data_IF_841597767249
#
_entry.id   IF_841597767249
#
_cell.length_a   1.000
_cell.length_b   1.000
_cell.length_c   1.000
_cell.angle_alpha   90.00
_cell.angle_beta   90.00
_cell.angle_gamma   90.00
#
_symmetry.space_group_name_H-M   'P 1'
#
loop_
_entity.id
_entity.type
_entity.pdbx_description
1 polymer ?
#
# COMPACT_ATOMS: atom_id res chain seq x y z
N UNK A 1 22.33 1.11 0.90
CA UNK A 1 22.68 0.33 1.46
C UNK A 1 23.64 -0.34 0.18
N UNK A 2 23.43 -0.69 -0.64
CA UNK A 2 23.58 -1.46 -1.77
C UNK A 2 24.62 -0.58 -2.98
N UNK A 3 24.33 0.26 -2.81
CA UNK A 3 24.88 1.56 -4.09
C UNK A 3 23.90 1.61 -5.20
N UNK A 4 22.74 1.02 -4.99
CA UNK A 4 22.22 1.12 -6.56
C UNK A 4 22.13 2.42 -7.11
N UNK A 5 21.80 3.14 -6.33
CA UNK A 5 21.64 4.19 -7.12
C UNK A 5 22.53 5.38 -7.18
N UNK A 6 23.97 5.24 -6.15
CA UNK A 6 25.07 5.87 -6.26
C UNK A 6 25.51 5.35 -7.46
N UNK A 7 25.27 4.17 -7.93
CA UNK A 7 26.25 3.51 -9.37
C UNK A 7 25.63 3.92 -10.76
N UNK A 8 24.30 4.69 -10.47
CA UNK A 8 23.04 5.13 -11.75
C UNK A 8 23.56 7.12 -11.73
N UNK A 9 24.52 7.51 -10.50
CA UNK A 9 25.09 8.41 -10.45
C UNK A 9 23.95 9.66 -9.57
N UNK A 10 23.06 8.87 -8.81
CA UNK A 10 22.20 9.68 -8.22
C UNK A 10 22.28 9.70 -6.81
N UNK A 11 22.66 10.67 -6.31
CA UNK A 11 22.57 11.29 -4.63
C UNK A 11 21.52 11.29 -4.16
N UNK A 12 20.59 9.98 -3.96
CA UNK A 12 19.04 9.77 -3.15
C UNK A 12 18.77 10.50 -1.76
N UNK A 13 18.06 11.07 -1.61
CA UNK A 13 17.65 11.47 -0.21
C UNK A 13 15.88 11.34 -0.16
N UNK A 14 15.94 10.58 1.22
CA UNK A 14 14.52 10.23 1.38
C UNK A 14 13.78 11.30 2.68
N UNK A 15 13.05 11.33 1.95
CA UNK A 15 12.09 12.61 2.88
C UNK A 15 11.22 11.92 3.47
N UNK A 16 10.30 11.47 4.36
CA UNK A 16 9.17 11.15 4.68
C UNK A 16 8.22 12.39 5.26
N UNK A 17 7.02 11.84 4.55
CA UNK A 17 6.28 13.33 4.55
C UNK A 17 5.88 13.64 5.67
N UNK A 18 5.49 14.84 6.18
CA UNK A 18 4.84 15.66 7.77
C UNK A 18 3.73 14.82 7.31
N UNK A 19 3.25 15.25 8.86
CA UNK A 19 2.02 14.77 9.11
C UNK A 19 0.99 15.81 8.44
N UNK A 20 -0.14 15.26 8.01
CA UNK A 20 -1.22 15.96 7.06
C UNK A 20 -0.87 16.44 5.43
N UNK A 21 0.60 15.92 5.67
CA UNK A 21 1.31 16.85 4.06
C UNK A 21 0.77 15.42 2.82
N UNK A 22 0.82 15.85 2.07
CA UNK A 22 -0.23 15.25 0.45
C UNK A 22 1.47 15.08 -0.31
N UNK A 23 1.75 13.50 -0.52
CA UNK A 23 3.13 13.27 -1.19
C UNK A 23 2.72 13.68 -2.94
N UNK A 24 1.53 13.88 -3.34
CA UNK A 24 1.16 14.02 -4.38
C UNK A 24 0.84 15.80 -5.16
N UNK A 25 0.92 16.45 -4.15
CA UNK A 25 1.12 17.63 -3.91
C UNK A 25 2.64 18.15 -3.96
N UNK A 26 3.46 17.87 -3.33
CA UNK A 26 5.03 18.06 -3.38
C UNK A 26 5.36 17.85 -4.60
N UNK A 27 4.84 16.38 -5.30
CA UNK A 27 5.24 16.18 -6.44
C UNK A 27 5.15 17.24 -7.77
N UNK A 28 3.54 17.25 -7.62
CA UNK A 28 2.74 18.15 -8.83
C UNK A 28 3.32 19.69 -8.47
N UNK A 29 3.57 20.05 -7.65
CA UNK A 29 4.78 21.34 -7.33
C UNK A 29 5.57 21.65 -7.82
N UNK A 30 6.71 20.16 -7.98
CA UNK A 30 8.22 20.51 -8.41
C UNK A 30 8.91 20.38 -6.99
N UNK A 31 8.30 20.42 -5.78
CA UNK A 31 9.51 20.13 -4.80
C UNK A 31 10.16 19.11 -4.33
N UNK A 32 9.59 18.29 -4.83
CA UNK A 32 10.27 16.71 -4.66
C UNK A 32 10.77 15.95 -5.75
N UNK A 33 10.96 15.12 -6.28
CA UNK A 33 11.44 15.03 -7.81
C UNK A 33 10.20 13.41 -7.80
N UNK A 34 10.28 12.64 -7.14
CA UNK A 34 9.80 11.65 -6.59
C UNK A 34 8.94 10.77 -6.16
N UNK A 35 7.98 10.87 -5.95
CA UNK A 35 7.00 10.25 -5.08
C UNK A 35 6.25 8.75 -5.09
N UNK A 36 6.47 8.64 -3.58
CA UNK A 36 5.54 6.77 -3.79
C UNK A 36 4.90 7.36 -3.04
N UNK A 37 3.21 6.42 -3.63
CA UNK A 37 2.30 6.96 -2.73
C UNK A 37 1.01 5.68 -3.31
N UNK A 38 -0.61 5.24 -2.79
CA UNK A 38 -1.21 4.57 -3.05
C UNK A 38 -1.63 4.94 -4.61
N UNK A 39 -2.78 4.39 -5.17
CA UNK A 39 -3.21 4.14 -6.91
C UNK A 39 -4.10 5.29 -6.07
N UNK A 40 -5.35 5.41 -5.15
CA UNK A 40 -6.17 5.87 -5.17
C UNK A 40 -6.18 7.33 -4.68
N UNK A 41 -5.03 7.72 -3.95
CA UNK A 41 -4.44 9.30 -3.74
C UNK A 41 -4.21 9.81 -5.19
N UNK A 42 -2.87 8.80 -6.05
CA UNK A 42 -3.10 9.43 -7.22
C UNK A 42 -4.12 9.65 -8.12
N UNK A 43 -4.64 8.47 -8.23
CA UNK A 43 -6.05 9.58 -9.72
C UNK A 43 -6.79 9.95 -9.41
N UNK A 44 -7.44 10.56 -7.89
CA UNK A 44 -7.76 11.42 -7.73
C UNK A 44 -6.84 12.85 -7.51
N UNK A 45 -5.58 13.27 -7.37
CA UNK A 45 -4.85 14.08 -7.24
C UNK A 45 -4.88 15.02 -9.12
N UNK A 46 -4.39 13.42 -10.02
CA UNK A 46 -4.10 13.79 -11.62
C UNK A 46 -5.72 13.55 -11.45
N UNK A 47 -6.44 13.17 -11.44
CA UNK A 47 -8.25 14.30 -11.73
C UNK A 47 -8.61 15.53 -11.84
N UNK A 48 -7.99 15.96 -10.60
CA UNK A 48 -7.72 17.13 -10.22
C UNK A 48 -6.79 18.01 -10.60
N UNK A 49 -5.93 17.67 -11.69
CA UNK A 49 -5.30 18.64 -12.25
C UNK A 49 -3.86 18.55 -12.12
N UNK A 50 -3.24 17.68 -11.11
CA UNK A 50 -2.07 17.80 -10.92
C UNK A 50 -1.05 17.03 -11.70
N UNK A 51 0.08 17.66 -12.48
CA UNK A 51 0.96 17.09 -13.47
C UNK A 51 2.08 15.95 -13.23
N UNK A 52 1.46 14.78 -12.56
CA UNK A 52 2.15 14.09 -12.32
C UNK A 52 1.73 12.64 -12.91
N UNK A 53 2.51 11.76 -13.08
CA UNK A 53 2.42 10.25 -13.63
C UNK A 53 3.46 9.05 -13.05
N UNK A 54 2.95 8.19 -12.97
CA UNK A 54 3.32 6.95 -12.95
C UNK A 54 4.74 6.84 -13.40
N UNK A 55 5.42 6.30 -12.85
CA UNK A 55 6.79 5.45 -13.96
C UNK A 55 7.05 3.69 -13.50
N UNK A 56 6.42 3.94 -12.61
CA UNK A 56 6.83 2.53 -12.30
C UNK A 56 5.85 1.62 -11.11
N UNK A 57 5.77 0.56 -11.34
CA UNK A 57 4.72 -0.21 -10.40
C UNK A 57 5.45 -0.59 -9.32
N UNK A 58 5.60 -0.48 -8.26
CA UNK A 58 5.51 -0.84 -7.06
C UNK A 58 5.57 -2.53 -6.68
N UNK A 59 3.71 -2.06 -6.51
CA UNK A 59 2.98 -3.02 -5.90
C UNK A 59 1.66 -3.20 -6.69
N UNK A 60 1.92 -4.71 -7.75
CA UNK A 60 0.84 -4.72 -9.09
C UNK A 60 -0.58 -5.12 -8.40
N UNK A 61 -0.65 -5.47 -7.11
CA UNK A 61 -2.35 -5.81 -6.36
C UNK A 61 -2.48 -4.46 -5.75
N UNK A 62 -3.53 -3.98 -5.29
CA UNK A 62 -4.26 -3.32 -4.51
C UNK A 62 -4.26 -4.68 -2.75
N UNK A 63 -3.29 -4.12 -1.54
CA UNK A 63 -3.17 -5.01 -0.79
C UNK A 63 -4.44 -4.50 0.40
N UNK A 64 -5.35 -4.11 0.06
CA UNK A 64 -6.31 -3.36 1.28
C UNK A 64 -7.15 -4.62 1.49
N UNK A 65 -6.95 -4.46 2.46
CA UNK A 65 -8.44 -5.89 3.51
C UNK A 65 -9.00 -5.52 4.30
N UNK A 66 -10.17 -5.97 4.72
CA UNK A 66 -10.75 -5.87 5.84
C UNK A 66 -10.28 -6.87 6.75
N UNK A 67 -10.03 -6.93 7.93
CA UNK A 67 -8.87 -7.37 9.27
C UNK A 67 -10.04 -7.23 10.74
N UNK A 68 -10.38 -8.76 10.70
CA UNK A 68 -11.12 -8.38 12.64
C UNK A 68 -10.31 -10.02 12.92
N UNK A 69 -10.50 -9.79 14.07
CA UNK A 69 -10.36 -10.98 15.20
C UNK A 69 -10.82 -12.05 15.02
N UNK A 70 -10.62 -13.05 14.81
CA UNK A 70 -11.14 -14.36 14.58
C UNK A 70 -12.39 -15.06 16.21
N UNK A 71 -11.92 -13.88 17.22
CA UNK A 71 -12.81 -14.20 18.63
C UNK A 71 -14.12 -13.17 18.40
N UNK A 72 -13.98 -12.35 16.73
CA UNK A 72 -15.22 -11.42 16.89
C UNK A 72 -16.80 -12.33 16.11
N UNK A 73 -16.17 -13.47 15.51
CA UNK A 73 -16.79 -14.32 14.55
C UNK A 73 -17.06 -13.79 13.02
N UNK A 74 -16.79 -12.91 13.23
CA UNK A 74 -16.98 -12.25 11.44
C UNK A 74 -16.11 -13.52 10.56
N UNK A 75 -17.31 -14.42 9.76
CA UNK A 75 -16.07 -15.01 8.85
C UNK A 75 -16.74 -14.83 7.35
N UNK A 76 -17.64 -13.92 7.46
CA UNK A 76 -18.51 -13.81 5.71
C UNK A 76 -18.52 -12.55 5.76
N UNK A 77 -18.89 -11.85 4.38
CA UNK A 77 -18.63 -10.39 4.38
C UNK A 77 -20.57 -10.00 5.23
N UNK A 78 -21.46 -11.05 4.56
CA UNK A 78 -22.63 -11.03 5.52
C UNK A 78 -22.60 -10.46 7.16
N UNK A 79 -21.53 -11.47 7.32
CA UNK A 79 -21.94 -10.99 8.84
C UNK A 79 -21.13 -9.57 9.38
N UNK A 80 -20.62 -9.16 8.14
CA UNK A 80 -20.51 -7.57 8.68
C UNK A 80 -20.94 -6.90 9.14
N UNK A 81 -22.31 -6.85 8.81
CA UNK A 81 -23.53 -6.11 9.41
C UNK A 81 -23.42 -5.54 11.19
N UNK A 82 -23.76 -4.06 10.95
CA UNK A 82 -23.27 -3.38 12.23
C UNK A 82 -22.65 -3.43 12.88
N UNK A 83 -21.19 -3.86 12.48
CA UNK A 83 -19.70 -3.91 12.71
C UNK A 83 -19.32 -1.89 12.85
N UNK A 84 -18.07 -1.97 13.64
CA UNK A 84 -17.18 -1.08 14.10
C UNK A 84 -15.88 -1.21 13.28
N UNK A 85 -15.97 -0.60 12.10
CA UNK A 85 -14.82 -0.71 11.16
C UNK A 85 -13.87 0.46 11.00
N UNK A 86 -12.62 0.19 12.09
CA UNK A 86 -11.67 1.37 12.03
C UNK A 86 -11.02 1.89 10.47
N UNK A 87 -11.24 3.50 10.56
CA UNK A 87 -10.32 3.45 8.95
C UNK A 87 -9.68 4.82 9.79
N UNK A 88 -8.32 5.15 9.13
CA UNK A 88 -7.09 5.84 9.20
C UNK A 88 -7.62 7.45 8.76
N UNK A 89 -8.70 7.62 7.95
CA UNK A 89 -8.85 8.90 7.18
C UNK A 89 -10.60 8.96 7.36
N UNK A 90 -11.12 10.19 6.95
CA UNK A 90 -12.77 10.97 7.25
C UNK A 90 -13.69 9.86 6.56
N UNK A 91 -12.76 9.86 4.88
CA UNK A 91 -13.61 9.11 4.23
C UNK A 91 -13.02 7.42 3.76
N UNK A 92 -14.15 6.32 3.76
CA UNK A 92 -13.37 5.32 3.33
C UNK A 92 -13.56 4.83 2.19
N UNK A 93 -12.54 4.41 1.53
CA UNK A 93 -12.69 4.40 -0.06
C UNK A 93 -13.60 3.65 -0.85
N UNK A 94 -14.14 3.63 -1.99
CA UNK A 94 -15.29 3.02 -2.62
C UNK A 94 -14.81 1.43 -3.06
N UNK A 95 -13.51 1.72 -2.68
CA UNK A 95 -13.09 0.05 -2.99
C UNK A 95 -13.73 -0.83 -2.16
N UNK A 96 -13.98 -0.87 -0.87
CA UNK A 96 -14.85 -1.99 -0.22
C UNK A 96 -16.29 -2.08 -0.29
N UNK A 97 -17.43 -1.68 -1.15
CA UNK A 97 -18.10 -1.80 -1.51
C UNK A 97 -18.59 -2.45 -2.29
N UNK A 98 -17.67 -3.33 -3.48
CA UNK A 98 -17.74 -4.43 -4.16
C UNK A 98 -17.84 -5.85 -2.99
N UNK A 99 -17.46 -5.77 -1.68
CA UNK A 99 -17.03 -6.85 -0.70
C UNK A 99 -18.74 -6.86 0.31
N UNK A 100 -18.91 -5.25 0.58
CA UNK A 100 -20.04 -5.19 1.13
C UNK A 100 -21.31 -5.69 0.44
N UNK A 101 -21.42 -5.31 -1.03
CA UNK A 101 -22.72 -5.60 -1.70
C UNK A 101 -22.38 -7.46 -1.91
N UNK A 102 -21.12 -8.23 -1.71
CA UNK A 102 -21.32 -9.87 -1.43
C UNK A 102 -21.87 -9.76 0.05
N UNK A 103 -21.97 -9.36 0.27
CA UNK A 103 -22.86 -9.60 1.55
C UNK A 103 -24.37 -9.54 1.60
N UNK A 104 -24.68 -8.72 0.74
CA UNK A 104 -25.72 -8.38 0.63
C UNK A 104 -26.03 -6.66 1.38
N UNK A 105 -24.79 -6.55 1.71
CA UNK A 105 -24.90 -4.93 2.84
C UNK A 105 -24.46 -3.56 1.97
N UNK A 106 -24.60 -2.59 2.79
CA UNK A 106 -23.73 -1.40 1.54
C UNK A 106 -23.23 -0.39 2.97
N UNK A 107 -22.57 0.49 2.58
CA UNK A 107 -22.02 1.41 3.92
C UNK A 107 -22.70 2.09 4.64
N UNK A 108 -24.36 1.91 4.70
CA UNK A 108 -25.42 2.13 5.82
C UNK A 108 -25.43 1.18 7.04
N UNK A 109 -24.95 0.17 6.63
CA UNK A 109 -24.86 -1.55 7.37
C UNK A 109 -24.07 -1.39 8.07
N UNK A 110 -22.59 -0.30 7.99
CA UNK A 110 -20.98 -0.40 8.80
C UNK A 110 -21.20 0.99 9.63
N UNK A 111 -20.90 0.62 11.00
CA UNK A 111 -20.29 1.77 11.29
C UNK A 111 -18.83 2.00 11.63
N UNK A 112 -18.52 3.26 11.07
CA UNK A 112 -17.37 3.98 10.17
C UNK A 112 -16.52 4.56 11.49
N UNK A 113 -15.34 4.30 12.00
CA UNK A 113 -14.92 4.99 12.85
C UNK A 113 -13.97 5.56 12.41
N UNK A 114 -13.48 6.79 12.66
CA UNK A 114 -12.57 7.61 12.23
C UNK A 114 -11.44 7.72 13.14
N UNK A 115 -10.39 6.94 13.13
CA UNK A 115 -9.11 7.04 13.98
C UNK A 115 -7.91 7.62 13.86
N UNK A 116 -6.67 7.94 14.51
CA UNK A 116 -5.36 8.19 14.38
C UNK A 116 -5.51 7.15 13.58
N UNK A 117 -4.06 7.67 12.55
CA UNK A 117 -2.89 6.68 11.44
C UNK A 117 -1.85 6.04 12.50
N UNK A 118 -2.28 4.11 12.58
CA UNK A 118 -1.80 3.59 13.20
C UNK A 118 -2.32 3.29 14.75
N UNK A 119 -3.31 3.44 15.02
CA UNK A 119 -3.64 3.30 16.49
C UNK A 119 -5.32 2.09 15.83
N UNK A 120 -5.40 2.47 15.13
CA UNK A 120 -6.45 0.75 14.62
C UNK A 120 -6.25 -0.70 15.15
N UNK A 121 -4.99 -0.69 14.98
CA UNK A 121 -3.87 -2.20 15.85
C UNK A 121 -4.78 -2.22 17.18
N UNK A 122 -4.24 -1.31 17.74
CA UNK A 122 -4.56 -0.99 18.88
C UNK A 122 -5.99 -1.17 19.35
N UNK A 123 -6.55 -0.53 18.60
CA UNK A 123 -8.63 -0.70 19.21
C UNK A 123 -8.45 -1.45 18.76
N UNK A 124 -8.43 -2.61 17.89
CA UNK A 124 -9.50 -3.75 17.53
C UNK A 124 -8.68 -4.70 18.41
N UNK A 125 -7.24 -5.03 18.62
CA UNK A 125 -7.05 -5.72 19.67
C UNK A 125 -7.68 -5.24 21.27
N UNK A 126 -7.82 -4.10 21.51
CA UNK A 126 -8.90 -3.91 22.85
C UNK A 126 -10.28 -4.11 22.72
N UNK A 127 -10.78 -4.26 21.32
CA UNK A 127 -12.32 -4.87 21.42
C UNK A 127 -13.29 -3.35 21.11
N UNK A 128 -12.26 -2.43 21.02
CA UNK A 128 -13.05 -0.69 20.86
C UNK A 128 -13.68 -0.85 19.40
N UNK A 129 -13.18 -1.29 18.70
CA UNK A 129 -13.89 -1.92 17.34
C UNK A 129 -13.93 -3.25 16.33
N UNK A 130 -14.71 -3.83 15.94
CA UNK A 130 -14.69 -5.49 15.30
C UNK A 130 -13.51 -5.56 14.35
N UNK A 131 -13.53 -4.56 13.82
CA UNK A 131 -11.97 -4.94 12.40
C UNK A 131 -12.30 -3.43 12.04
N UNK A 132 -10.27 -3.03 11.39
CA UNK A 132 -9.90 -2.44 10.61
C UNK A 132 -10.15 -2.68 9.29
N UNK A 133 -9.90 -1.47 8.50
CA UNK A 133 -9.37 -1.53 7.01
C UNK A 133 -8.09 -0.99 6.76
N UNK A 134 -7.61 -2.00 6.50
CA UNK A 134 -6.21 -1.80 6.40
C UNK A 134 -5.25 -2.69 5.26
N UNK A 135 -3.97 -3.12 5.45
CA UNK A 135 -3.48 -3.89 4.75
C UNK A 135 -3.33 -5.00 4.96
N UNK A 136 -3.58 -6.07 4.28
CA UNK A 136 -3.43 -7.88 4.41
C UNK A 136 -2.34 -8.11 5.32
N UNK A 137 -1.29 -7.68 4.76
CA UNK A 137 0.23 -8.19 5.04
C UNK A 137 0.82 -7.07 6.20
N UNK A 138 0.13 -5.67 6.61
CA UNK A 138 0.56 -5.14 7.32
C UNK A 138 -0.07 -5.65 9.18
N UNK A 139 -1.00 -4.81 8.69
CA UNK A 139 -2.13 -4.99 10.38
C UNK A 139 -2.31 -6.42 10.87
N UNK A 140 -2.47 -7.03 10.02
CA UNK A 140 -2.81 -8.51 10.03
C UNK A 140 -1.82 -9.14 10.90
N UNK A 141 -0.66 -9.32 10.24
CA UNK A 141 0.65 -9.61 10.65
C UNK A 141 1.01 -9.18 12.13
N UNK A 142 0.64 -7.85 12.47
CA UNK A 142 1.20 -7.20 13.74
C UNK A 142 0.07 -7.73 14.78
N UNK A 143 -1.06 -7.96 14.58
CA UNK A 143 -1.84 -8.60 15.52
C UNK A 143 -1.46 -9.88 15.72
N UNK A 144 -1.29 -11.03 14.70
CA UNK A 144 -0.73 -12.30 14.85
C UNK A 144 0.52 -12.26 16.08
N UNK A 145 1.27 -11.14 15.62
CA UNK A 145 2.69 -11.59 16.33
C UNK A 145 2.45 -10.84 17.60
N UNK A 146 1.27 -10.20 18.32
CA UNK A 146 0.64 -9.90 19.61
C UNK A 146 -0.15 -11.22 19.99
N UNK A 147 -0.10 -11.99 19.55
CA UNK A 147 -1.25 -13.39 19.65
C UNK A 147 -2.61 -12.72 19.80
N UNK A 148 -2.87 -12.51 18.90
CA UNK A 148 -4.10 -12.23 18.32
C UNK A 148 -4.74 -13.37 16.74
N UNK A 149 -5.38 -13.46 16.74
CA UNK A 149 -5.76 -14.91 15.82
C UNK A 149 -6.64 -13.71 14.28
N UNK A 150 -6.19 -13.68 13.09
CA UNK A 150 -7.18 -12.70 13.04
C UNK A 150 -7.65 -13.63 11.53
N UNK A 151 -8.57 -12.85 11.21
CA UNK A 151 -9.03 -12.94 9.50
C UNK A 151 -9.46 -11.81 8.76
N UNK A 152 -8.86 -12.55 7.75
CA UNK A 152 -8.48 -11.17 6.56
C UNK A 152 -9.01 -11.51 5.62
N UNK A 153 -10.16 -10.21 4.98
CA UNK A 153 -11.02 -10.41 3.81
C UNK A 153 -10.11 -9.15 2.78
N UNK A 154 -9.34 -9.72 2.04
CA UNK A 154 -8.92 -9.06 0.63
C UNK A 154 -9.81 -8.37 -0.16
N UNK A 155 -9.74 -7.41 -0.65
CA UNK A 155 -10.73 -6.88 -1.06
C UNK A 155 -10.66 -7.18 -2.76
N UNK A 156 -9.45 -7.58 -3.22
CA UNK A 156 -9.31 -8.41 -4.78
C UNK A 156 -10.14 -9.23 -4.80
N UNK A 157 -10.19 -10.30 -3.83
CA UNK A 157 -11.24 -11.62 -3.71
C UNK A 157 -12.75 -11.14 -4.15
N UNK A 158 -13.44 -9.72 -3.76
CA UNK A 158 -14.56 -9.40 -4.50
C UNK A 158 -14.81 -8.32 -5.89
N UNK A 159 -13.56 -8.73 -6.12
CA UNK A 159 -13.28 -8.21 -7.96
C UNK A 159 -12.45 -6.66 -8.20
N UNK A 160 -11.98 -6.29 -6.87
CA UNK A 160 -11.47 -5.12 -6.74
C UNK A 160 -9.96 -5.48 -7.09
N UNK A 161 -9.57 -4.83 -8.95
CA UNK A 161 -8.53 -5.42 -9.23
C UNK A 161 -7.83 -4.08 -9.59
N UNK A 162 -7.38 -3.63 -8.52
CA UNK A 162 -6.52 -2.03 -8.66
C UNK A 162 -5.09 -2.25 -8.72
N UNK A 163 -4.37 -1.23 -8.97
CA UNK A 163 -2.49 -1.30 -7.98
C UNK A 163 -2.67 -1.07 -6.86
N UNK A 164 -1.58 -1.18 -6.20
CA UNK A 164 -1.81 -0.83 -5.14
C UNK A 164 -0.59 0.53 -4.90
N UNK A 165 0.78 0.39 -4.31
CA UNK A 165 1.50 1.54 -4.00
C UNK A 165 2.46 1.44 -5.70
N UNK A 166 2.72 2.88 -5.85
CA UNK A 166 3.40 3.00 -7.19
C UNK A 166 4.42 4.73 -7.01
N UNK A 167 5.31 4.69 -7.74
CA UNK A 167 6.79 5.64 -7.99
C UNK A 167 5.59 6.36 -9.51
N UNK A 168 5.69 7.50 -9.01
CA UNK A 168 5.21 9.11 -9.54
C UNK A 168 6.30 10.01 -9.77
N UNK A 169 6.42 11.01 -10.66
CA UNK A 169 6.66 12.19 -10.78
C UNK A 169 6.25 12.84 -11.61
N UNK A 170 6.67 14.31 -11.42
CA UNK A 170 6.36 15.60 -12.01
C UNK A 170 6.18 15.56 -13.82
N UNK A 171 5.81 15.51 -14.75
CA UNK A 171 5.43 15.45 -16.14
C UNK A 171 6.47 16.19 -16.71
N UNK A 172 6.75 17.80 -15.29
CA UNK A 172 8.12 18.63 -16.62
C UNK A 172 9.41 17.57 -16.73
N UNK A 173 9.32 16.88 -15.40
CA UNK A 173 10.50 16.16 -15.18
C UNK A 173 11.04 15.19 -16.48
N UNK A 174 9.81 14.14 -16.60
CA UNK A 174 10.05 13.57 -18.09
C UNK A 174 10.66 14.36 -19.06
N UNK A 175 9.62 15.04 -19.48
CA UNK A 175 10.15 16.03 -20.55
C UNK A 175 11.35 17.03 -20.20
N UNK A 176 12.07 17.48 -19.33
CA UNK A 176 13.25 18.48 -19.05
C UNK A 176 14.59 17.01 -18.77
N UNK A 177 14.35 16.44 -17.97
CA UNK A 177 15.71 15.49 -17.57
C UNK A 177 14.83 13.46 -17.66
N UNK A 178 14.52 13.29 -19.34
CA UNK A 178 14.19 11.65 -19.42
C UNK A 178 15.51 11.16 -18.59
N UNK A 179 16.52 10.97 -18.63
CA UNK A 179 17.63 10.06 -18.42
C UNK A 179 17.65 10.05 -16.83
N UNK A 180 17.25 11.05 -16.25
CA UNK A 180 17.35 10.74 -14.80
C UNK A 180 15.98 9.97 -14.26
N UNK A 181 14.89 10.19 -15.21
CA UNK A 181 13.98 9.21 -14.21
C UNK A 181 14.18 7.90 -15.15
N UNK A 182 14.80 7.45 -16.27
CA UNK A 182 15.44 6.29 -16.43
C UNK A 182 16.10 5.66 -15.69
N UNK A 183 17.33 6.61 -15.10
CA UNK A 183 17.90 6.03 -13.95
C UNK A 183 17.74 5.71 -12.92
N UNK A 184 16.83 6.69 -12.02
CA UNK A 184 15.99 6.48 -11.02
C UNK A 184 15.15 4.93 -11.16
N UNK A 185 14.17 4.69 -12.40
CA UNK A 185 13.93 3.70 -12.41
C UNK A 185 14.48 2.42 -12.50
N UNK A 186 15.50 2.28 -13.11
CA UNK A 186 16.82 1.28 -12.99
C UNK A 186 17.27 0.87 -11.90
N UNK A 187 17.63 1.96 -10.88
CA UNK A 187 18.37 1.82 -9.93
C UNK A 187 17.55 0.96 -8.68
N UNK A 188 15.86 1.71 -8.92
CA UNK A 188 14.56 1.30 -7.97
C UNK A 188 14.37 -0.48 -8.38
N UNK A 189 14.14 -0.38 -9.54
CA UNK A 189 14.31 -2.21 -10.13
C UNK A 189 15.41 -2.68 -9.43
N UNK A 190 16.54 -2.60 -9.79
CA UNK A 190 17.83 -3.54 -9.55
C UNK A 190 17.55 -3.79 -7.54
N UNK A 191 17.31 -2.45 -7.26
CA UNK A 191 17.08 -2.59 -5.42
C UNK A 191 15.88 -3.58 -5.44
N UNK A 192 14.57 -3.57 -6.01
CA UNK A 192 13.79 -4.68 -5.62
C UNK A 192 13.89 -5.65 -5.92
N UNK A 193 14.42 -5.78 -7.31
CA UNK A 193 14.90 -7.06 -7.77
C UNK A 193 16.07 -7.74 -6.58
N UNK A 194 16.28 -7.48 -5.88
CA UNK A 194 18.03 -7.66 -4.72
C UNK A 194 17.22 -7.97 -3.27
N UNK A 195 16.13 -7.15 -3.25
CA UNK A 195 15.63 -7.32 -1.82
C UNK A 195 14.27 -8.12 -1.79
N UNK A 196 13.82 -9.16 -3.41
CA UNK A 196 13.40 -9.75 -3.25
C UNK A 196 14.14 -11.31 -2.79
N UNK A 197 15.18 -11.76 -3.38
CA UNK A 197 16.29 -12.16 -3.61
C UNK A 197 17.11 -12.44 -2.10
N UNK A 198 17.43 -11.55 -1.10
CA UNK A 198 17.62 -10.93 0.05
C UNK A 198 17.06 -10.40 1.20
N UNK A 199 15.69 -11.05 1.38
CA UNK A 199 14.82 -10.58 2.64
C UNK A 199 15.30 -10.23 3.91
N UNK A 200 16.07 -11.02 4.10
CA UNK A 200 16.69 -11.06 5.63
C UNK A 200 17.85 -9.72 6.01
N UNK A 201 18.49 -9.61 4.69
CA UNK A 201 19.82 -8.64 5.15
C UNK A 201 19.11 -7.46 4.42
N UNK A 202 17.94 -7.34 3.26
CA UNK A 202 17.49 -5.81 3.21
C UNK A 202 16.41 -5.13 4.77
N UNK A 203 15.75 -6.23 5.17
CA UNK A 203 15.49 -6.05 6.71
C UNK A 203 16.64 -5.21 7.54
N UNK A 204 18.08 -6.24 7.51
CA UNK A 204 18.63 -5.44 8.59
C UNK A 204 19.03 -4.07 8.14
N UNK A 205 18.91 -4.09 7.27
CA UNK A 205 19.27 -2.24 6.95
C UNK A 205 18.01 -1.33 7.02
N UNK A 206 16.79 -1.78 7.12
CA UNK A 206 15.94 -1.40 7.22
C UNK A 206 15.70 -1.03 8.95
N UNK A 207 16.06 -1.99 10.04
CA UNK A 207 16.32 -2.11 11.11
C UNK A 207 17.52 -1.41 11.71
N UNK A 208 18.41 -0.93 10.75
CA UNK A 208 19.55 0.17 11.59
C UNK A 208 19.15 1.87 11.35
N UNK A 209 17.94 1.88 10.60
CA UNK A 209 17.65 3.18 10.35
C UNK A 209 16.01 3.21 11.19
N UNK A 210 15.59 2.42 11.42
CA UNK A 210 14.68 2.10 12.21
C UNK A 210 14.78 0.74 13.36
N UNK A 211 15.14 1.12 14.64
CA UNK A 211 15.37 0.53 15.66
C UNK A 211 14.69 -0.18 16.28
N UNK A 212 13.46 0.47 16.15
CA UNK A 212 12.46 -0.09 17.13
C UNK A 212 11.12 -1.08 16.14
N UNK A 213 11.71 -1.22 15.07
CA UNK A 213 11.19 -2.48 13.90
C UNK A 213 11.90 -3.99 14.58
N UNK A 214 10.76 -4.93 15.05
CA UNK A 214 10.90 -6.19 14.89
C UNK A 214 11.76 -7.20 13.98
N UNK A 215 12.64 -7.35 13.23
CA UNK A 215 13.33 -7.86 11.84
C UNK A 215 12.88 -9.05 11.53
N UNK A 216 12.21 -9.83 12.30
CA UNK A 216 11.60 -11.38 12.10
C UNK A 216 10.01 -10.85 11.64
N UNK A 217 9.91 -10.12 12.27
CA UNK A 217 8.46 -9.39 11.38
C UNK A 217 8.55 -8.34 10.87
N UNK A 218 9.55 -8.01 10.53
CA UNK A 218 9.25 -6.88 9.07
C UNK A 218 9.64 -8.23 7.77
N UNK A 219 10.92 -8.90 8.34
CA UNK A 219 10.96 -10.06 7.34
C UNK A 219 9.41 -10.77 6.63
N UNK A 220 9.07 -11.04 7.42
CA UNK A 220 7.38 -11.70 7.52
C UNK A 220 6.71 -11.18 6.39
N UNK A 221 6.47 -10.23 7.08
CA UNK A 221 5.64 -8.63 6.15
C UNK A 221 6.05 -9.02 4.82
N UNK A 222 7.34 -8.50 4.51
CA UNK A 222 7.77 -8.59 3.16
C UNK A 222 7.97 -9.72 2.27
N UNK A 223 8.17 -11.02 2.90
CA UNK A 223 7.53 -12.43 2.12
C UNK A 223 6.37 -11.99 2.05
N UNK A 224 5.44 -11.98 2.91
CA UNK A 224 3.86 -11.83 2.32
C UNK A 224 3.41 -11.13 1.52
N UNK A 225 4.55 -10.06 1.60
CA UNK A 225 4.22 -9.11 0.23
C UNK A 225 4.44 -9.83 -1.18
N UNK A 226 5.58 -10.43 -1.20
CA UNK A 226 6.03 -11.17 -2.32
C UNK A 226 4.85 -12.41 -2.60
N UNK A 227 4.41 -13.17 -1.96
CA UNK A 227 3.42 -13.64 -1.68
C UNK A 227 2.42 -13.53 -2.44
N UNK A 228 1.77 -12.60 -2.21
CA UNK A 228 0.77 -12.04 -2.14
C UNK A 228 0.64 -11.06 -4.00
N UNK A 229 2.13 -10.81 -4.52
CA UNK A 229 2.34 -10.44 -5.51
C UNK A 229 2.49 -11.31 -6.79
N UNK A 230 2.73 -12.87 -5.90
CA UNK A 230 3.34 -13.62 -6.90
C UNK A 230 2.57 -14.67 -7.22
N UNK A 231 1.08 -14.50 -7.49
CA UNK A 231 0.25 -14.67 -8.35
C UNK A 231 0.16 -13.98 -9.67
N UNK A 232 0.89 -14.94 -10.63
CA UNK A 232 1.38 -14.93 -12.24
C UNK A 232 2.69 -14.35 -12.73
N UNK A 233 2.65 -13.64 -13.51
CA UNK A 233 3.75 -13.28 -14.35
C UNK A 233 4.64 -12.26 -13.42
N UNK A 234 4.56 -11.45 -12.49
CA UNK A 234 4.59 -10.46 -11.46
C UNK A 234 5.72 -10.60 -10.93
N UNK A 235 5.63 -11.84 -10.58
CA UNK A 235 7.22 -12.56 -9.94
C UNK A 235 9.17 -12.07 -10.80
N UNK A 236 8.20 -11.84 -12.09
CA UNK A 236 9.38 -11.94 -13.37
C UNK A 236 9.07 -10.53 -13.94
N UNK A 237 8.46 -9.58 -13.25
CA UNK A 237 8.13 -8.66 -14.07
C UNK A 237 7.86 -7.29 -13.32
N UNK A 238 8.57 -7.10 -12.50
CA UNK A 238 8.62 -5.82 -11.26
C UNK A 238 8.57 -4.90 -12.39
N UNK A 239 8.25 -3.55 -11.75
CA UNK A 239 7.65 -2.56 -12.34
C UNK A 239 6.37 -2.39 -13.66
N UNK A 240 6.35 -3.52 -14.26
CA UNK A 240 5.67 -3.42 -15.03
C UNK A 240 4.36 -2.72 -14.72
N UNK A 241 3.74 -2.07 -15.84
CA UNK A 241 2.35 -1.27 -15.65
C UNK A 241 1.63 -1.39 -16.94
N UNK A 242 0.10 -1.98 -16.90
CA UNK A 242 -0.57 -2.75 -18.34
C UNK A 242 -2.11 -1.35 -18.80
N UNK A 243 -2.18 -1.46 -19.62
CA UNK A 243 -3.37 -0.49 -19.98
C UNK A 243 -4.99 -1.35 -19.42
N UNK A 244 -5.33 -2.30 -19.32
CA UNK A 244 -5.75 -3.28 -18.95
C UNK A 244 -6.20 -3.37 -17.26
N UNK A 245 -4.81 -2.89 -16.33
CA UNK A 245 -5.57 -2.81 -15.35
C UNK A 245 -5.30 -1.36 -14.76
N UNK A 246 -4.42 -0.58 -15.51
CA UNK A 246 -4.65 0.82 -15.86
C UNK A 246 -5.83 1.29 -15.77
N UNK A 247 -7.21 1.01 -17.00
CA UNK A 247 -8.04 1.03 -17.15
C UNK A 247 -9.17 0.60 -15.66
N UNK A 248 -8.74 -0.93 -15.30
CA UNK A 248 -9.58 -1.50 -13.95
C UNK A 248 -9.27 -0.34 -12.73
N UNK A 249 -8.16 -0.33 -12.93
CA UNK A 249 -8.16 1.10 -11.73
C UNK A 249 -8.67 2.38 -11.53
N UNK A 250 -8.75 2.99 -12.55
CA UNK A 250 -9.59 4.20 -13.09
C UNK A 250 -11.24 4.30 -12.72
N UNK A 251 -11.57 3.01 -13.26
CA UNK A 251 -12.81 3.13 -13.47
C UNK A 251 -13.92 2.53 -11.55
N UNK A 252 -13.19 2.97 -10.75
CA UNK A 252 -13.49 2.93 -9.31
C UNK A 252 -13.48 4.31 -8.71
#
# INVERSE_FOLDING_TARGET
AQGFYEKEGIDLEIRPPAAGQQNEVLIGTGKEQFGVGNIDSFVKAKSSGLPIVSVMMDQPDNPFAVVTLVKNGIDSPAKMKGMKLAWFQTNVPAMIDPMLKSGNLSRKDIEFVSVARGSEVQMLAAGQVDALFGFAYGQALTLEARGFPVRVFPIRDYGVRLYGTHIYTHEDLIKKNPDLVKRFVRATLKSLIWTHGNVEEAMKEVVKVSPDRDLKLESRKLRMIYDFYNNGDYATRFGLMTNDKWASTIDI
#
